data_IF_553017920115
#
_entry.id   IF_553017920115
#
_cell.length_a   1.000
_cell.length_b   1.000
_cell.length_c   1.000
_cell.angle_alpha   90.00
_cell.angle_beta   90.00
_cell.angle_gamma   90.00
#
_symmetry.space_group_name_H-M   'P 1'
#
loop_
_entity.id
_entity.type
_entity.pdbx_description
1 polymer ?
#
# COMPACT_ATOMS: atom_id res chain seq x y z
N UNK A 1 -2.96 -4.51 6.70
CA UNK A 1 -4.60 -4.50 6.31
C UNK A 1 -4.67 -4.76 4.59
N UNK A 2 -6.22 -5.79 4.51
CA UNK A 2 -6.21 -6.63 3.70
C UNK A 2 -7.47 -5.37 2.59
N UNK A 3 -7.61 -5.41 1.68
CA UNK A 3 -8.68 -5.25 0.86
C UNK A 3 -9.09 -6.35 -0.59
N UNK A 4 -10.40 -6.49 -0.54
CA UNK A 4 -10.96 -7.14 -1.58
C UNK A 4 -10.44 -6.99 -2.77
N UNK A 5 -10.52 -7.49 -4.32
CA UNK A 5 -10.65 -6.89 -4.80
C UNK A 5 -10.70 -5.95 -5.76
N UNK A 6 -12.34 -6.10 -5.33
CA UNK A 6 -13.23 -4.72 -6.03
C UNK A 6 -13.17 -3.36 -5.59
N UNK A 7 -12.48 -3.72 -3.72
CA UNK A 7 -12.27 -2.40 -3.10
C UNK A 7 -11.21 -2.02 -3.33
N UNK A 8 -9.83 -2.89 -3.75
CA UNK A 8 -8.54 -1.90 -4.62
C UNK A 8 -8.79 -1.69 -5.49
N UNK A 9 -9.74 -2.17 -6.71
CA UNK A 9 -10.18 -2.14 -7.57
C UNK A 9 -10.77 -0.35 -7.99
N UNK A 10 -11.54 -0.35 -7.11
CA UNK A 10 -12.22 1.07 -7.11
C UNK A 10 -11.44 2.13 -6.49
N UNK A 11 -10.74 1.70 -5.59
CA UNK A 11 -9.59 2.96 -4.90
C UNK A 11 -8.34 2.74 -6.11
N UNK A 12 -8.13 2.28 -6.75
CA UNK A 12 -6.95 2.91 -7.93
C UNK A 12 -7.86 3.52 -9.32
N UNK A 13 -9.18 3.06 -9.51
CA UNK A 13 -9.69 3.51 -10.28
C UNK A 13 -9.73 5.06 -10.56
N UNK A 14 -9.65 5.95 -9.05
CA UNK A 14 -9.45 7.14 -9.08
C UNK A 14 -8.54 7.80 -9.09
N UNK A 15 -6.79 6.88 -9.30
CA UNK A 15 -5.84 7.36 -9.26
C UNK A 15 -5.72 7.65 -11.08
N UNK A 16 -4.26 8.53 -10.91
CA UNK A 16 -3.55 8.68 -12.17
C UNK A 16 -2.96 7.33 -13.13
N UNK A 17 -3.45 6.94 -13.83
CA UNK A 17 -2.38 5.50 -14.07
C UNK A 17 -1.00 5.70 -14.05
N UNK A 18 -0.52 6.35 -14.64
CA UNK A 18 1.05 6.66 -14.86
C UNK A 18 1.90 6.70 -13.36
N UNK A 19 1.16 6.64 -12.01
CA UNK A 19 1.76 6.43 -10.67
C UNK A 19 1.41 5.06 -10.62
N UNK A 20 0.55 4.24 -11.20
CA UNK A 20 0.15 3.11 -10.45
C UNK A 20 1.31 1.90 -11.64
N UNK A 21 1.84 0.55 -10.64
CA UNK A 21 2.20 -0.56 -11.08
C UNK A 21 1.45 -1.40 -10.86
N UNK A 22 1.21 -2.39 -11.64
CA UNK A 22 0.81 -3.57 -11.57
C UNK A 22 1.08 -4.87 -12.07
N UNK A 23 1.25 -5.76 -10.84
CA UNK A 23 2.06 -7.19 -11.39
C UNK A 23 1.02 -7.92 -10.74
N UNK A 24 0.80 -9.46 -11.37
CA UNK A 24 0.65 -10.49 -10.84
C UNK A 24 0.30 -10.42 -9.49
N UNK A 25 1.30 -10.05 -9.10
CA UNK A 25 1.05 -10.28 -7.30
C UNK A 25 1.45 -8.94 -6.52
N UNK A 26 1.73 -8.31 -6.78
CA UNK A 26 2.07 -6.76 -6.24
C UNK A 26 1.35 -5.50 -7.19
N UNK A 27 0.77 -4.66 -6.50
CA UNK A 27 0.52 -3.45 -6.55
C UNK A 27 1.37 -2.36 -6.22
N UNK A 28 1.91 -1.40 -6.61
CA UNK A 28 2.66 -0.26 -6.11
C UNK A 28 2.13 1.20 -6.67
N UNK A 29 1.94 1.97 -5.67
CA UNK A 29 1.30 3.42 -6.07
C UNK A 29 1.96 4.22 -5.52
N UNK A 30 3.19 5.11 -6.52
CA UNK A 30 3.83 5.80 -6.38
C UNK A 30 3.50 6.85 -5.69
N UNK A 31 4.34 7.98 -4.33
CA UNK A 31 3.04 8.86 -3.98
C UNK A 31 4.49 9.45 -3.39
N UNK A 32 4.20 11.02 -2.83
CA UNK A 32 5.45 12.00 -2.49
C UNK A 32 6.17 11.23 -1.07
N UNK A 33 5.43 10.80 -0.30
CA UNK A 33 6.47 10.89 1.26
C UNK A 33 6.98 9.39 0.80
N UNK A 34 5.52 8.28 0.08
CA UNK A 34 6.32 6.73 0.01
C UNK A 34 5.41 5.83 -0.60
N UNK A 35 5.76 5.13 -1.29
CA UNK A 35 5.00 4.33 -2.25
C UNK A 35 3.79 3.43 -1.77
N UNK A 36 2.69 3.26 -1.79
CA UNK A 36 2.15 2.37 -1.09
C UNK A 36 2.24 1.21 -2.26
N UNK A 37 1.86 0.02 -1.18
CA UNK A 37 2.20 -1.43 -1.68
C UNK A 37 1.23 -2.44 -1.35
N UNK A 38 0.58 -3.01 -2.20
CA UNK A 38 -0.44 -3.89 -2.22
C UNK A 38 0.29 -5.55 -3.04
N UNK A 39 0.10 -6.86 -1.79
CA UNK A 39 0.49 -7.98 -2.28
C UNK A 39 -0.52 -8.73 -2.39
N UNK A 40 -0.80 -9.88 -3.37
CA UNK A 40 -1.83 -10.53 -3.38
C UNK A 40 -1.56 -11.50 -2.48
N UNK A 41 -2.91 -11.79 -2.13
CA UNK A 41 -3.11 -13.13 -0.63
C UNK A 41 -4.64 -13.58 -0.89
N UNK A 42 -4.29 -14.98 -1.87
CA UNK A 42 -5.46 -15.47 -1.99
C UNK A 42 -6.68 -14.60 -2.97
N UNK A 43 -7.67 -14.53 -2.26
CA UNK A 43 -8.95 -13.68 -2.77
C UNK A 43 -8.62 -12.19 -2.52
N UNK A 44 -7.80 -12.04 -1.45
CA UNK A 44 -7.47 -10.27 -0.67
C UNK A 44 -6.05 -10.12 -1.39
N UNK A 45 -6.22 -8.30 -1.34
CA UNK A 45 -5.06 -7.75 -1.70
C UNK A 45 -3.93 -7.08 -0.19
N UNK A 46 -2.89 -7.60 0.48
CA UNK A 46 -2.81 -6.92 2.02
C UNK A 46 -1.51 -5.80 1.81
N UNK A 47 -1.94 -4.99 2.35
CA UNK A 47 -0.39 -3.73 3.09
C UNK A 47 0.17 -4.17 4.38
N UNK A 48 1.58 -4.07 4.26
CA UNK A 48 2.01 -3.83 5.67
C UNK A 48 1.99 -2.36 5.73
N UNK A 49 1.68 -0.61 5.37
CA UNK A 49 1.36 0.13 5.42
C UNK A 49 1.45 0.19 6.91
N UNK A 50 0.34 -0.02 8.00
CA UNK A 50 0.26 0.88 9.34
C UNK A 50 1.38 -0.07 10.00
N UNK A 51 1.62 -1.17 9.99
CA UNK A 51 2.95 -1.83 10.80
C UNK A 51 4.16 -0.45 10.07
N UNK A 52 4.38 -0.41 8.79
CA UNK A 52 5.03 0.57 8.77
C UNK A 52 5.23 2.31 9.29
N UNK A 53 3.70 2.68 9.19
CA UNK A 53 3.53 3.72 9.93
C UNK A 53 3.57 3.56 11.32
N UNK A 54 3.32 2.45 12.20
CA UNK A 54 3.40 2.62 13.33
C UNK A 54 5.24 2.61 13.60
N UNK A 55 5.97 1.80 13.15
CA UNK A 55 7.61 1.86 13.42
C UNK A 55 7.99 3.02 13.12
N UNK A 56 7.82 3.72 11.90
CA UNK A 56 8.42 5.27 11.86
C UNK A 56 7.65 6.03 13.09
N UNK A 57 6.86 6.15 13.47
CA UNK A 57 6.27 7.07 14.83
C UNK A 57 6.57 6.50 15.65
N UNK A 58 7.07 5.46 16.15
CA UNK A 58 7.65 5.21 17.35
C UNK A 58 9.09 5.49 16.91
N UNK A 59 10.26 5.05 16.17
CA UNK A 59 11.27 5.73 15.86
C UNK A 59 11.70 7.23 15.98
N UNK A 60 10.97 7.57 15.41
CA UNK A 60 10.65 9.35 15.72
C UNK A 60 10.62 9.67 17.56
N UNK A 61 9.85 8.91 18.15
CA UNK A 61 10.02 8.91 19.91
C UNK A 61 11.35 8.35 20.03
N UNK A 62 12.43 7.59 19.98
CA UNK A 62 13.13 7.24 20.54
C UNK A 62 14.43 8.61 19.72
N UNK A 63 14.61 9.54 20.81
CA UNK A 63 15.66 9.91 20.82
C UNK A 63 16.32 9.27 21.39
N UNK A 64 17.65 8.53 21.22
CA UNK A 64 19.02 8.36 21.08
C UNK A 64 19.64 9.06 20.66
#
# INVERSE_FOLDING_TARGET
>A
MCLTAEALFLFLSVLPPEIVETTESRITVAAETRDAVWLAKGDEWCTSAPQIDAAIRLKRGEAL
#
